data_IF_108033979145
#
_entry.id   IF_108033979145
#
_cell.length_a   1.000
_cell.length_b   1.000
_cell.length_c   1.000
_cell.angle_alpha   90.00
_cell.angle_beta   90.00
_cell.angle_gamma   90.00
#
_symmetry.space_group_name_H-M   'P 1'
#
loop_
_entity.id
_entity.type
_entity.pdbx_description
1 polymer ?
#
# COMPACT_ATOMS: atom_id res chain seq x y z
N UNK A 1 140.41 177.88 -147.46
CA UNK A 1 139.11 176.71 -147.63
C UNK A 1 139.69 175.48 -146.77
N UNK A 2 139.49 175.15 -146.54
CA UNK A 2 138.32 175.49 -145.50
C UNK A 2 138.03 174.43 -144.65
N UNK A 3 138.65 174.13 -143.67
CA UNK A 3 138.77 174.67 -141.86
C UNK A 3 137.42 173.77 -141.38
N UNK A 4 137.09 172.82 -142.45
CA UNK A 4 135.87 172.51 -141.15
C UNK A 4 136.52 170.71 -141.55
N UNK A 5 136.54 170.31 -142.48
CA UNK A 5 136.94 168.89 -143.12
C UNK A 5 138.07 168.15 -142.39
N UNK A 6 139.03 169.62 -142.06
CA UNK A 6 140.44 168.86 -141.00
C UNK A 6 140.09 168.65 -139.96
N UNK A 7 139.32 169.44 -139.19
CA UNK A 7 138.77 168.88 -137.80
C UNK A 7 137.98 168.29 -137.41
N UNK A 8 136.73 167.52 -138.50
CA UNK A 8 135.79 166.29 -138.79
C UNK A 8 137.01 165.43 -138.42
N UNK A 9 137.63 165.20 -140.10
CA UNK A 9 138.62 164.26 -140.02
C UNK A 9 139.58 163.52 -138.87
N UNK A 10 140.11 164.71 -138.17
CA UNK A 10 140.75 164.27 -137.30
C UNK A 10 140.18 164.12 -135.97
N UNK A 11 138.59 164.56 -135.55
CA UNK A 11 138.07 163.78 -134.37
C UNK A 11 137.60 162.71 -135.01
N UNK A 12 137.00 162.04 -136.01
CA UNK A 12 136.70 161.17 -136.33
C UNK A 12 138.02 160.02 -136.47
N UNK A 13 139.07 160.61 -137.07
CA UNK A 13 140.24 159.38 -136.95
C UNK A 13 140.68 159.63 -135.50
N UNK A 14 140.48 160.09 -134.45
CA UNK A 14 140.76 159.85 -133.07
C UNK A 14 139.81 159.09 -132.16
N UNK A 15 138.67 159.25 -132.73
CA UNK A 15 137.57 158.32 -132.31
C UNK A 15 137.77 156.97 -133.06
N UNK A 16 138.03 156.85 -133.92
CA UNK A 16 138.07 155.64 -134.56
C UNK A 16 139.69 155.04 -134.64
N UNK A 17 140.46 155.64 -133.60
CA UNK A 17 141.61 155.17 -133.45
C UNK A 17 141.36 154.74 -131.82
N UNK A 18 140.42 155.34 -131.02
CA UNK A 18 140.37 154.85 -129.59
C UNK A 18 138.79 154.11 -129.68
N UNK A 19 138.30 153.68 -130.10
CA UNK A 19 137.05 152.55 -131.03
C UNK A 19 138.45 151.39 -131.57
N UNK A 20 139.73 151.57 -131.61
CA UNK A 20 140.02 150.37 -132.71
C UNK A 20 141.42 150.12 -131.07
N UNK A 21 141.63 151.09 -130.28
CA UNK A 21 142.57 150.88 -129.06
C UNK A 21 141.38 150.22 -127.77
N UNK A 22 140.09 150.34 -127.76
CA UNK A 22 138.90 149.81 -127.04
C UNK A 22 138.52 148.20 -127.73
N UNK A 23 138.44 148.05 -128.93
CA UNK A 23 138.40 146.91 -129.32
C UNK A 23 139.61 146.46 -129.20
N UNK A 24 140.95 146.52 -129.19
CA UNK A 24 142.10 145.17 -128.89
C UNK A 24 142.15 145.32 -127.67
N UNK A 25 142.16 146.23 -126.89
CA UNK A 25 141.59 145.79 -124.94
C UNK A 25 140.71 144.96 -124.87
N UNK A 26 139.43 145.01 -125.09
CA UNK A 26 138.41 144.31 -125.28
C UNK A 26 138.91 142.32 -125.97
N UNK A 27 139.57 142.84 -127.37
CA UNK A 27 140.61 141.71 -127.98
C UNK A 27 141.24 140.78 -127.15
N UNK A 28 142.24 141.81 -126.41
CA UNK A 28 143.11 141.24 -125.36
C UNK A 28 142.67 140.93 -124.35
N UNK A 29 141.44 140.74 -123.68
CA UNK A 29 140.59 140.48 -122.48
C UNK A 29 139.56 139.04 -123.14
N UNK A 30 139.71 139.26 -124.19
CA UNK A 30 138.84 137.76 -124.62
C UNK A 30 140.04 137.08 -125.04
N UNK A 31 140.87 137.70 -125.92
CA UNK A 31 142.50 136.30 -125.55
C UNK A 31 142.36 136.11 -124.37
N UNK A 32 143.19 136.81 -123.29
CA UNK A 32 143.47 136.66 -122.17
C UNK A 32 142.66 135.82 -121.31
N UNK A 33 141.09 135.99 -121.39
CA UNK A 33 140.33 134.69 -120.61
C UNK A 33 140.31 133.59 -121.08
N UNK A 34 140.22 133.39 -122.47
CA UNK A 34 140.46 132.47 -123.63
C UNK A 34 141.83 131.59 -123.60
N UNK A 35 142.50 132.17 -123.31
CA UNK A 35 143.95 131.96 -122.97
C UNK A 35 144.09 131.40 -121.05
N UNK A 36 143.28 132.23 -120.34
CA UNK A 36 143.04 131.56 -118.93
C UNK A 36 142.34 130.12 -119.15
N UNK A 37 141.16 130.11 -120.13
CA UNK A 37 140.61 129.25 -119.83
C UNK A 37 140.97 127.94 -120.36
N UNK A 38 142.06 128.20 -121.37
CA UNK A 38 142.62 127.12 -122.08
C UNK A 38 143.86 126.96 -120.97
N UNK A 39 144.54 127.80 -120.36
CA UNK A 39 145.64 127.08 -119.23
C UNK A 39 144.56 126.57 -117.97
N UNK A 40 143.30 126.68 -118.06
CA UNK A 40 142.63 125.90 -116.75
C UNK A 40 142.47 124.91 -117.02
N UNK A 41 142.62 124.48 -118.69
CA UNK A 41 141.58 123.10 -120.01
C UNK A 41 142.88 123.05 -119.83
N UNK A 42 144.24 123.21 -120.25
CA UNK A 42 145.47 122.23 -120.38
C UNK A 42 146.24 121.97 -120.13
N UNK A 43 146.59 122.88 -118.46
CA UNK A 43 147.21 122.83 -117.39
C UNK A 43 146.93 121.52 -116.37
N UNK A 44 147.78 120.90 -116.01
CA UNK A 44 147.36 119.71 -115.36
C UNK A 44 147.34 119.71 -113.64
N UNK A 45 147.82 120.64 -113.54
CA UNK A 45 148.07 121.52 -111.52
C UNK A 45 146.61 121.80 -111.77
N UNK A 46 146.03 122.60 -112.69
CA UNK A 46 144.97 122.92 -112.10
C UNK A 46 144.08 121.81 -112.19
N UNK A 47 143.69 121.15 -113.18
CA UNK A 47 143.03 119.81 -112.86
C UNK A 47 143.10 118.83 -111.72
N UNK A 48 144.32 118.69 -111.08
CA UNK A 48 144.42 118.13 -109.98
C UNK A 48 144.26 118.81 -108.80
N UNK A 49 144.33 120.02 -108.84
CA UNK A 49 143.62 120.84 -108.12
C UNK A 49 142.34 120.49 -107.62
N UNK A 50 141.51 121.24 -108.69
CA UNK A 50 140.03 120.68 -108.73
C UNK A 50 139.77 119.19 -108.21
N UNK A 51 140.66 117.84 -108.60
CA UNK A 51 140.05 117.24 -108.60
C UNK A 51 140.67 116.57 -106.85
N UNK A 52 141.49 116.89 -106.18
CA UNK A 52 141.72 117.60 -104.68
C UNK A 52 140.96 117.80 -103.76
N UNK A 53 139.92 119.35 -104.73
CA UNK A 53 139.29 119.73 -103.79
C UNK A 53 137.67 118.86 -103.74
N UNK A 54 137.28 118.54 -104.56
CA UNK A 54 136.46 117.75 -104.78
C UNK A 54 136.69 116.51 -104.15
N UNK A 55 137.73 115.59 -104.13
CA UNK A 55 138.12 114.56 -102.61
C UNK A 55 137.86 114.88 -101.49
N UNK A 56 138.06 116.43 -101.19
CA UNK A 56 138.32 116.92 -99.93
C UNK A 56 136.46 117.55 -99.61
N UNK A 57 135.67 117.67 -100.34
CA UNK A 57 134.32 117.89 -100.10
C UNK A 57 133.47 116.55 -100.38
N UNK A 58 134.00 115.43 -100.94
CA UNK A 58 133.66 114.01 -100.49
C UNK A 58 133.43 113.19 -99.36
N UNK A 59 135.06 113.65 -98.90
CA UNK A 59 135.54 113.14 -97.76
C UNK A 59 134.58 114.20 -96.34
N UNK A 60 134.70 115.23 -96.87
CA UNK A 60 133.61 116.20 -95.44
C UNK A 60 132.28 115.67 -95.48
N UNK A 61 131.51 115.30 -97.02
CA UNK A 61 130.45 114.42 -96.81
C UNK A 61 130.41 113.08 -96.20
N UNK A 62 131.12 112.34 -96.71
CA UNK A 62 131.36 110.69 -95.79
C UNK A 62 131.75 110.72 -94.39
N UNK A 63 132.72 111.84 -93.73
CA UNK A 63 133.00 112.49 -92.48
C UNK A 63 131.16 112.55 -91.73
N UNK A 64 130.18 113.36 -92.81
CA UNK A 64 129.02 113.77 -92.02
C UNK A 64 128.41 112.47 -91.79
N UNK A 65 128.05 111.95 -93.07
CA UNK A 65 127.39 110.38 -92.74
C UNK A 65 128.24 109.45 -91.57
N UNK A 66 129.51 109.26 -91.62
CA UNK A 66 129.63 108.75 -91.05
C UNK A 66 129.42 108.78 -89.12
N UNK A 67 129.11 110.65 -88.88
CA UNK A 67 128.80 111.19 -87.69
C UNK A 67 127.67 111.02 -87.86
N UNK A 68 126.68 110.60 -88.41
CA UNK A 68 125.03 110.67 -88.67
C UNK A 68 124.99 109.10 -88.21
N UNK A 69 125.19 108.14 -89.06
CA UNK A 69 125.46 106.65 -88.59
C UNK A 69 125.87 106.37 -86.77
N UNK A 70 126.83 106.73 -86.65
CA UNK A 70 127.42 106.79 -85.24
C UNK A 70 125.86 107.27 -84.18
N UNK A 71 125.91 108.65 -84.68
CA UNK A 71 124.23 109.27 -84.10
C UNK A 71 123.17 108.43 -83.99
N UNK A 72 122.98 107.49 -85.02
CA UNK A 72 121.78 106.72 -85.04
C UNK A 72 121.74 105.55 -84.79
N UNK A 73 123.61 105.03 -83.97
CA UNK A 73 123.89 103.65 -83.39
C UNK A 73 123.78 103.93 -82.23
N UNK A 74 123.95 105.17 -81.70
CA UNK A 74 124.45 105.53 -80.74
C UNK A 74 122.64 105.32 -79.73
N UNK A 75 121.57 106.26 -80.43
CA UNK A 75 120.02 106.38 -80.84
C UNK A 75 119.42 105.23 -80.43
N UNK A 76 119.88 104.44 -80.83
CA UNK A 76 119.54 102.75 -81.16
C UNK A 76 119.93 102.02 -80.04
N UNK A 77 120.90 101.86 -79.84
CA UNK A 77 121.69 101.24 -78.83
C UNK A 77 120.80 101.73 -77.11
N UNK A 78 121.17 103.29 -77.04
CA UNK A 78 119.85 103.79 -76.25
C UNK A 78 118.67 103.02 -75.90
N UNK A 79 117.59 103.54 -76.91
CA UNK A 79 115.98 102.66 -77.33
C UNK A 79 116.30 101.60 -76.40
N UNK A 80 117.31 100.51 -77.24
CA UNK A 80 117.44 99.35 -76.68
C UNK A 80 117.54 98.90 -75.77
N UNK A 81 118.65 99.86 -74.99
CA UNK A 81 119.19 99.64 -73.20
C UNK A 81 117.35 100.29 -72.43
N UNK A 82 116.83 101.17 -72.70
CA UNK A 82 115.71 101.56 -71.84
C UNK A 82 114.60 100.48 -72.38
N UNK A 83 114.29 99.83 -73.79
CA UNK A 83 113.34 98.90 -73.55
C UNK A 83 114.06 97.41 -72.67
N UNK A 84 115.09 97.05 -72.82
CA UNK A 84 115.66 96.52 -71.77
C UNK A 84 115.58 96.49 -70.42
N UNK A 85 115.70 97.96 -70.02
CA UNK A 85 114.83 98.16 -68.72
C UNK A 85 114.05 98.10 -68.41
N UNK A 86 112.82 98.76 -68.88
CA UNK A 86 111.50 98.39 -69.02
C UNK A 86 111.39 96.86 -68.60
N UNK A 87 111.24 95.96 -69.85
CA UNK A 87 111.45 94.20 -69.60
C UNK A 87 111.36 94.00 -68.36
N UNK A 88 112.64 94.22 -68.07
CA UNK A 88 113.66 93.51 -66.90
C UNK A 88 112.46 94.24 -65.42
N UNK A 89 112.42 95.92 -65.13
CA UNK A 89 111.23 96.40 -64.50
C UNK A 89 110.13 95.44 -64.40
N UNK A 90 109.27 95.31 -65.66
CA UNK A 90 107.87 94.60 -65.54
C UNK A 90 108.03 92.86 -65.37
N UNK A 91 108.98 92.76 -65.65
CA UNK A 91 109.35 91.51 -65.32
C UNK A 91 109.31 91.33 -63.77
N UNK A 92 110.33 92.15 -63.24
CA UNK A 92 110.37 92.30 -61.89
C UNK A 92 108.83 92.53 -61.03
N UNK A 93 108.68 93.28 -61.81
CA UNK A 93 106.93 93.61 -61.28
C UNK A 93 106.16 92.22 -61.35
N UNK A 94 106.01 91.78 -62.12
CA UNK A 94 105.09 90.48 -62.44
C UNK A 94 105.57 89.27 -61.39
N UNK A 95 106.99 89.49 -61.51
CA UNK A 95 107.49 88.15 -60.19
C UNK A 95 107.39 88.34 -58.77
N UNK A 96 107.17 89.63 -58.63
CA UNK A 96 106.65 90.51 -57.36
C UNK A 96 105.14 90.25 -56.84
N UNK A 97 104.44 90.42 -58.07
CA UNK A 97 102.45 90.43 -58.34
C UNK A 97 102.51 88.87 -58.05
N UNK A 98 103.29 87.91 -58.77
CA UNK A 98 103.08 86.17 -58.28
C UNK A 98 103.84 85.72 -57.29
N UNK A 99 104.44 85.93 -56.07
CA UNK A 99 104.73 86.39 -54.89
C UNK A 99 103.92 86.12 -53.89
N UNK A 100 103.37 88.19 -54.38
CA UNK A 100 102.58 88.13 -53.31
C UNK A 100 100.75 87.48 -53.45
N UNK A 101 100.32 86.48 -54.44
CA UNK A 101 99.28 85.79 -54.76
C UNK A 101 99.54 84.31 -54.33
N UNK A 102 100.96 83.89 -54.62
CA UNK A 102 101.61 82.59 -53.44
C UNK A 102 101.19 82.99 -52.52
N UNK A 103 101.53 84.44 -51.29
CA UNK A 103 101.76 84.47 -49.97
C UNK A 103 100.10 84.61 -49.89
N UNK A 104 99.71 85.29 -50.34
CA UNK A 104 98.16 85.56 -50.19
C UNK A 104 96.85 84.27 -50.50
N UNK A 105 97.67 83.39 -51.13
CA UNK A 105 96.75 81.84 -51.23
C UNK A 105 97.89 80.79 -50.04
N UNK A 106 99.01 81.08 -49.56
CA UNK A 106 99.52 80.32 -48.36
C UNK A 106 98.30 80.92 -47.58
N UNK A 107 98.64 82.13 -47.06
CA UNK A 107 97.73 82.63 -45.82
C UNK A 107 96.36 81.94 -46.11
N UNK A 108 95.77 81.50 -46.67
CA UNK A 108 94.22 81.64 -47.14
C UNK A 108 93.92 80.29 -46.81
N UNK A 109 95.45 79.23 -46.97
CA UNK A 109 95.27 77.70 -46.51
C UNK A 109 95.62 77.55 -45.00
N UNK A 110 96.30 78.61 -44.71
CA UNK A 110 96.85 78.50 -43.28
C UNK A 110 95.42 79.12 -42.31
N UNK A 111 94.60 79.80 -43.12
CA UNK A 111 93.38 80.50 -42.51
C UNK A 111 92.48 79.24 -42.33
N UNK A 112 92.30 78.60 -43.60
CA UNK A 112 91.06 77.27 -43.50
C UNK A 112 91.94 76.00 -42.50
N UNK A 113 93.18 75.83 -42.72
CA UNK A 113 93.63 75.17 -41.85
C UNK A 113 93.34 75.22 -40.36
N UNK A 114 94.16 76.75 -39.99
CA UNK A 114 93.64 76.83 -38.53
C UNK A 114 91.74 76.69 -38.35
N UNK A 115 91.12 76.85 -39.00
CA UNK A 115 89.92 76.97 -38.84
C UNK A 115 89.60 75.46 -38.64
N UNK A 116 89.95 74.61 -39.42
CA UNK A 116 89.42 73.15 -39.74
C UNK A 116 90.06 72.71 -38.07
N UNK A 117 91.15 73.21 -37.46
CA UNK A 117 91.66 72.67 -36.34
C UNK A 117 91.34 73.08 -35.26
N UNK A 118 90.19 74.45 -35.46
CA UNK A 118 89.46 74.51 -34.42
C UNK A 118 88.32 73.84 -34.14
N UNK A 119 87.64 73.61 -35.33
CA UNK A 119 86.44 72.57 -35.62
C UNK A 119 86.85 71.12 -34.86
N UNK A 120 88.04 70.95 -35.27
CA UNK A 120 88.17 69.03 -35.08
C UNK A 120 88.61 69.53 -33.45
N UNK A 121 88.87 70.77 -32.30
CA UNK A 121 89.24 70.53 -31.28
C UNK A 121 88.34 70.67 -30.34
N UNK A 122 87.15 71.57 -31.45
CA UNK A 122 85.59 71.48 -30.61
C UNK A 122 84.55 70.47 -30.70
N UNK A 123 84.97 69.68 -31.65
CA UNK A 123 84.64 68.16 -31.30
C UNK A 123 85.12 67.65 -30.89
N UNK A 124 86.53 67.60 -30.37
CA UNK A 124 87.23 66.58 -29.17
C UNK A 124 86.37 67.26 -27.75
N UNK A 125 86.23 68.16 -27.55
CA UNK A 125 85.48 68.90 -26.53
C UNK A 125 84.29 68.51 -26.06
N UNK A 126 83.67 68.34 -27.38
CA UNK A 126 81.62 68.14 -27.18
C UNK A 126 82.05 66.48 -27.12
N UNK A 127 83.14 65.72 -27.29
CA UNK A 127 82.90 64.25 -27.26
C UNK A 127 83.65 63.81 -25.66
N UNK A 128 84.56 64.70 -25.02
CA UNK A 128 84.76 64.90 -23.76
C UNK A 128 83.69 65.17 -22.94
N UNK A 129 82.72 66.44 -23.06
CA UNK A 129 81.72 66.30 -22.16
C UNK A 129 80.83 65.38 -22.20
N UNK A 130 80.32 64.93 -23.55
CA UNK A 130 79.26 63.88 -23.68
C UNK A 130 79.82 62.49 -22.88
N UNK A 131 81.21 62.32 -23.25
CA UNK A 131 82.01 60.91 -22.19
C UNK A 131 81.98 61.57 -20.58
N UNK A 132 81.53 62.34 -19.80
CA UNK A 132 82.09 63.37 -18.78
C UNK A 132 80.51 62.83 -18.17
N UNK A 133 79.28 63.13 -19.33
CA UNK A 133 78.20 63.16 -18.99
C UNK A 133 77.72 61.84 -19.01
N UNK A 134 78.05 61.00 -19.51
CA UNK A 134 78.28 59.64 -20.02
C UNK A 134 78.35 58.39 -18.60
N UNK A 135 79.51 59.52 -18.37
CA UNK A 135 80.40 58.34 -16.56
C UNK A 135 79.80 59.02 -15.54
N UNK A 136 78.66 60.36 -15.37
CA UNK A 136 78.21 60.64 -14.24
C UNK A 136 77.04 60.04 -14.28
N UNK A 137 76.28 59.38 -15.88
CA UNK A 137 75.08 58.70 -15.57
C UNK A 137 75.09 57.14 -15.41
N UNK A 138 76.40 56.56 -16.40
CA UNK A 138 77.12 55.48 -15.57
C UNK A 138 76.76 55.50 -13.69
N UNK A 139 77.52 55.92 -13.09
CA UNK A 139 77.67 55.98 -11.92
C UNK A 139 76.00 56.09 -11.35
N UNK A 140 75.31 57.23 -11.54
CA UNK A 140 73.89 57.32 -11.12
C UNK A 140 73.41 56.01 -11.17
N UNK A 141 73.29 55.52 -12.22
CA UNK A 141 72.88 54.04 -12.89
C UNK A 141 73.44 52.83 -11.68
N UNK A 142 74.64 53.00 -11.18
CA UNK A 142 75.48 52.29 -10.52
C UNK A 142 74.67 52.64 -9.05
N UNK A 143 74.58 53.25 -8.83
CA UNK A 143 74.11 53.97 -7.27
C UNK A 143 72.80 53.43 -6.92
N UNK A 144 71.42 53.33 -8.17
CA UNK A 144 70.14 53.35 -8.21
C UNK A 144 70.23 51.55 -8.60
N UNK A 145 71.36 50.98 -9.16
CA UNK A 145 71.75 49.22 -9.13
C UNK A 145 71.53 48.97 -8.11
N UNK A 146 72.64 49.28 -6.83
CA UNK A 146 73.06 49.32 -5.44
C UNK A 146 72.14 49.68 -4.49
N UNK A 147 71.41 50.31 -4.75
CA UNK A 147 70.26 50.58 -4.09
C UNK A 147 68.97 49.30 -3.75
N UNK A 148 68.63 49.38 -5.54
CA UNK A 148 67.70 48.31 -5.40
C UNK A 148 68.33 47.26 -4.85
N UNK A 149 69.85 46.37 -4.95
CA UNK A 149 69.92 45.12 -4.75
C UNK A 149 69.95 45.68 -3.10
N UNK A 150 70.43 46.65 -2.16
CA UNK A 150 69.93 46.31 -0.86
C UNK A 150 68.66 46.47 -0.63
N UNK A 151 67.96 46.84 -1.26
CA UNK A 151 66.04 47.38 -0.61
C UNK A 151 65.45 45.29 -0.87
N UNK A 152 66.03 44.91 -2.24
CA UNK A 152 65.90 43.61 -2.69
C UNK A 152 66.44 42.66 -0.98
N UNK A 153 67.60 42.43 -1.30
CA UNK A 153 67.62 41.94 0.44
C UNK A 153 67.23 42.15 1.74
N UNK A 154 66.93 43.97 1.43
CA UNK A 154 66.52 43.94 3.30
C UNK A 154 64.95 43.34 3.26
N UNK A 155 64.53 43.67 1.71
CA UNK A 155 62.58 42.94 1.51
C UNK A 155 62.88 41.20 2.08
N UNK A 156 63.46 40.94 1.30
CA UNK A 156 64.03 39.40 1.24
C UNK A 156 64.32 39.03 3.30
N UNK A 157 65.07 39.68 3.62
CA UNK A 157 65.54 39.08 5.37
C UNK A 157 64.27 39.44 5.65
N UNK A 158 63.49 40.66 5.66
CA UNK A 158 62.17 40.91 6.22
C UNK A 158 60.72 40.00 6.17
N UNK A 159 60.94 39.17 4.67
CA UNK A 159 59.91 38.02 4.36
C UNK A 159 60.57 36.72 5.41
N UNK A 160 61.67 36.72 5.10
CA UNK A 160 62.23 35.81 6.03
C UNK A 160 61.92 35.81 7.30
N UNK A 161 62.38 36.77 7.86
CA UNK A 161 61.90 36.85 9.46
C UNK A 161 60.51 36.89 9.78
N UNK A 162 59.68 37.25 8.83
CA UNK A 162 58.12 36.70 8.77
C UNK A 162 57.74 35.45 8.64
N UNK A 163 58.44 35.22 7.88
CA UNK A 163 58.14 33.87 7.85
C UNK A 163 58.81 32.87 9.00
N UNK A 164 59.33 32.96 9.76
CA UNK A 164 60.36 32.64 11.07
C UNK A 164 58.93 32.57 12.10
N UNK A 165 58.60 34.08 12.25
CA UNK A 165 57.23 34.39 13.41
C UNK A 165 56.24 33.45 12.96
N UNK A 166 56.02 33.66 11.82
CA UNK A 166 54.66 32.75 11.65
C UNK A 166 54.50 30.93 11.84
N UNK A 167 56.10 30.89 11.18
CA UNK A 167 56.35 29.24 11.59
C UNK A 167 56.07 28.86 13.30
N UNK A 168 56.83 29.93 13.96
CA UNK A 168 56.50 29.92 15.40
C UNK A 168 55.23 29.82 16.11
N UNK A 169 54.46 30.84 15.70
CA UNK A 169 53.08 30.83 16.19
C UNK A 169 52.31 29.48 15.76
N UNK A 170 52.56 28.95 14.22
CA UNK A 170 51.94 27.62 13.76
C UNK A 170 52.77 26.35 14.89
N UNK A 171 53.95 26.30 15.11
CA UNK A 171 54.65 25.18 16.16
C UNK A 171 53.62 25.44 17.34
N UNK A 172 53.74 26.47 17.86
CA UNK A 172 52.93 27.67 19.35
C UNK A 172 51.01 26.24 18.98
N UNK A 173 50.68 27.16 18.09
CA UNK A 173 49.11 26.64 17.92
C UNK A 173 49.35 24.98 17.81
N UNK A 174 50.23 24.17 17.07
CA UNK A 174 50.00 22.94 17.17
C UNK A 174 50.29 22.21 18.78
N UNK A 175 51.36 22.57 19.33
CA UNK A 175 51.66 22.06 20.73
C UNK A 175 50.41 22.42 21.57
N UNK A 176 49.77 23.96 21.26
CA UNK A 176 48.43 24.19 22.19
C UNK A 176 47.44 23.14 21.64
N UNK A 177 47.02 22.68 20.56
CA UNK A 177 46.42 21.89 20.24
C UNK A 177 46.25 20.76 20.78
N UNK A 178 47.87 19.44 20.60
CA UNK A 178 48.05 18.55 20.90
C UNK A 178 47.42 18.27 22.37
N UNK A 179 48.32 19.98 23.22
CA UNK A 179 48.01 19.84 24.38
C UNK A 179 46.80 19.41 25.04
N UNK A 180 45.60 19.97 24.51
CA UNK A 180 44.12 20.34 24.29
C UNK A 180 43.60 18.80 23.93
N UNK A 181 44.00 18.24 23.03
CA UNK A 181 43.74 16.54 22.72
C UNK A 181 43.73 15.88 23.59
N UNK A 182 45.30 15.91 24.13
CA UNK A 182 45.71 15.04 25.45
C UNK A 182 44.56 15.32 26.36
N UNK A 183 44.32 16.82 27.04
CA UNK A 183 43.76 17.35 28.09
C UNK A 183 42.47 15.89 27.81
N UNK A 184 41.76 16.84 26.73
CA UNK A 184 40.53 16.23 26.64
C UNK A 184 40.19 14.56 26.35
N UNK A 185 41.38 14.21 25.72
CA UNK A 185 41.46 11.95 25.99
C UNK A 185 41.73 11.93 27.23
N UNK A 186 42.38 12.90 28.34
CA UNK A 186 42.36 12.31 29.52
C UNK A 186 40.96 12.34 30.05
N UNK A 187 40.18 13.60 30.31
CA UNK A 187 39.11 13.58 30.72
C UNK A 187 38.30 12.80 30.11
N UNK A 188 38.12 12.33 29.02
CA UNK A 188 36.80 11.80 28.54
C UNK A 188 37.55 10.19 29.05
N UNK A 189 38.53 9.79 29.31
CA UNK A 189 39.17 8.31 29.83
C UNK A 189 38.77 8.59 31.36
N UNK A 190 38.20 9.60 31.94
CA UNK A 190 38.52 9.68 33.56
C UNK A 190 36.73 9.16 33.65
N UNK A 191 35.77 10.15 32.49
CA UNK A 191 34.74 9.88 32.22
C UNK A 191 33.91 8.66 32.10
N UNK A 192 34.58 7.91 30.81
CA UNK A 192 34.53 6.63 30.68
C UNK A 192 34.90 5.27 31.85
N UNK A 193 35.75 5.71 32.72
CA UNK A 193 35.85 5.07 33.94
C UNK A 193 34.96 5.51 34.81
N UNK A 194 34.06 6.73 34.94
CA UNK A 194 33.41 7.12 35.87
C UNK A 194 32.10 6.26 35.11
N UNK A 195 31.51 6.55 34.32
CA UNK A 195 29.97 5.65 33.05
C UNK A 195 30.78 4.10 33.40
N UNK A 196 31.95 3.38 33.33
CA UNK A 196 31.99 1.72 33.61
C UNK A 196 31.93 1.01 35.23
N UNK A 197 32.16 2.66 36.01
CA UNK A 197 32.25 2.15 37.82
C UNK A 197 30.74 2.17 37.66
N UNK A 198 29.81 3.26 37.15
CA UNK A 198 28.45 3.32 37.33
C UNK A 198 27.64 2.08 36.95
N UNK A 199 28.44 1.49 35.70
CA UNK A 199 27.19 0.43 34.89
C UNK A 199 27.28 -0.56 35.80
N UNK A 200 28.61 -0.64 35.98
CA UNK A 200 29.04 -1.74 37.45
C UNK A 200 27.92 -2.25 38.15
N UNK A 201 28.03 -1.12 38.81
CA UNK A 201 27.14 -0.76 39.90
C UNK A 201 25.85 -0.88 39.81
N UNK A 202 25.38 -0.58 39.08
CA UNK A 202 23.80 -0.61 38.15
C UNK A 202 23.74 -2.13 37.65
N UNK A 203 24.70 -2.77 37.24
CA UNK A 203 24.64 -4.48 36.94
C UNK A 203 24.96 -5.09 38.40
N UNK A 204 25.62 -4.78 39.01
CA UNK A 204 25.43 -5.67 40.11
C UNK A 204 23.80 -5.46 41.31
N UNK A 205 23.55 -3.89 41.02
CA UNK A 205 22.06 -3.91 41.76
C UNK A 205 20.83 -4.53 40.80
N UNK A 206 21.16 -4.60 39.63
CA UNK A 206 20.14 -5.56 38.77
C UNK A 206 20.25 -6.91 39.32
N UNK A 207 21.53 -7.39 39.12
CA UNK A 207 21.99 -8.78 39.40
C UNK A 207 21.07 -9.55 40.57
N UNK A 208 21.47 -8.36 41.74
CA UNK A 208 20.72 -8.71 42.95
C UNK A 208 19.47 -8.56 42.47
N UNK A 209 18.90 -7.69 42.34
CA UNK A 209 17.22 -7.80 42.17
C UNK A 209 16.73 -9.05 41.33
N UNK A 210 17.74 -9.47 40.27
CA UNK A 210 16.93 -10.57 39.90
C UNK A 210 17.40 -11.84 40.27
N UNK A 211 18.26 -11.91 41.55
CA UNK A 211 18.56 -12.63 42.16
C UNK A 211 17.39 -13.39 43.09
N UNK A 212 16.96 -11.94 43.97
CA UNK A 212 15.59 -11.99 44.88
C UNK A 212 14.94 -12.66 43.98
N UNK A 213 13.81 -11.80 42.77
CA UNK A 213 13.16 -12.71 42.35
C UNK A 213 13.33 -13.87 41.51
N UNK A 214 14.39 -14.29 41.21
CA UNK A 214 14.65 -15.89 41.30
C UNK A 214 14.40 -16.76 42.20
N UNK A 215 15.16 -16.32 43.44
CA UNK A 215 15.07 -16.99 45.14
C UNK A 215 13.18 -17.05 45.22
N UNK A 216 12.61 -15.65 45.23
CA UNK A 216 11.02 -16.19 45.24
C UNK A 216 10.34 -16.79 44.49
N UNK A 217 10.80 -16.91 42.74
CA UNK A 217 10.68 -18.03 41.94
C UNK A 217 10.38 -19.06 42.47
N UNK A 218 11.80 -19.72 43.19
CA UNK A 218 12.34 -20.82 43.51
C UNK A 218 11.32 -21.49 44.98
N UNK A 219 11.17 -20.37 45.75
CA UNK A 219 10.15 -20.74 46.90
C UNK A 219 8.60 -21.01 46.35
N UNK A 220 8.11 -20.00 45.76
CA UNK A 220 6.89 -20.55 44.76
C UNK A 220 6.71 -21.58 44.25
N UNK A 221 7.51 -22.06 43.36
CA UNK A 221 7.74 -23.38 42.55
C UNK A 221 7.57 -24.13 43.84
N UNK A 222 8.49 -24.21 44.95
CA UNK A 222 8.44 -25.21 46.10
C UNK A 222 6.84 -25.33 46.24
N UNK A 223 6.54 -24.02 47.02
CA UNK A 223 5.21 -24.17 47.42
C UNK A 223 4.15 -24.84 47.07
N UNK A 224 4.41 -24.59 45.30
CA UNK A 224 3.30 -25.09 44.65
C UNK A 224 3.31 -26.47 44.15
N UNK A 225 5.04 -27.31 44.16
CA UNK A 225 5.27 -28.59 44.57
C UNK A 225 4.32 -28.86 45.57
N UNK A 226 4.49 -28.51 46.78
CA UNK A 226 3.82 -28.76 48.01
C UNK A 226 2.44 -28.90 47.74
N UNK A 227 2.03 -28.06 47.23
CA UNK A 227 0.51 -27.87 47.42
C UNK A 227 -0.18 -29.22 46.52
N UNK A 228 1.06 -29.07 45.30
CA UNK A 228 0.46 -30.51 44.33
C UNK A 228 0.22 -31.40 44.71
N UNK A 229 1.36 -31.67 45.73
CA UNK A 229 1.67 -33.20 46.96
C UNK A 229 0.53 -33.14 46.99
N UNK A 230 -0.03 -32.56 47.82
CA UNK A 230 -1.21 -31.97 48.99
C UNK A 230 -2.65 -32.61 48.14
N UNK A 231 -2.48 -31.74 46.85
CA UNK A 231 -3.94 -32.14 46.10
C UNK A 231 -3.86 -33.37 45.44
N UNK A 232 -2.92 -33.80 45.42
CA UNK A 232 -2.73 -35.47 44.47
C UNK A 232 -3.16 -36.42 45.82
N UNK A 233 -2.75 -35.99 46.87
CA UNK A 233 -3.48 -36.46 48.18
C UNK A 233 -4.28 -36.93 48.43
N UNK A 234 -5.27 -35.39 48.74
CA UNK A 234 -6.56 -35.24 48.63
C UNK A 234 -6.95 -36.07 47.85
N UNK A 235 -6.79 -35.75 46.24
CA UNK A 235 -7.66 -36.81 45.23
C UNK A 235 -7.37 -37.93 45.04
N UNK A 236 -6.34 -38.89 45.65
CA UNK A 236 -6.16 -40.12 45.86
C UNK A 236 -7.71 -40.77 47.38
N UNK A 237 -7.08 -39.61 48.33
CA UNK A 237 -8.02 -39.59 49.51
C UNK A 237 -9.80 -39.82 48.66
N UNK A 238 -10.35 -38.69 47.90
CA UNK A 238 -11.21 -38.71 47.64
C UNK A 238 -11.95 -40.12 46.67
N UNK A 239 -11.12 -40.40 45.84
CA UNK A 239 -10.94 -41.58 45.09
C UNK A 239 -11.17 -42.66 45.70
N UNK A 240 -10.18 -42.97 46.40
CA UNK A 240 -10.60 -44.10 47.58
C UNK A 240 -11.84 -44.19 48.31
N UNK A 241 -12.43 -43.21 48.64
CA UNK A 241 -13.30 -42.95 49.46
C UNK A 241 -15.02 -43.16 48.84
N UNK A 242 -14.43 -42.67 46.94
CA UNK A 242 -15.76 -43.02 46.02
C UNK A 242 -15.65 -44.46 45.77
N UNK A 243 -14.60 -44.94 45.78
CA UNK A 243 -14.18 -46.76 45.28
C UNK A 243 -15.40 -47.29 46.80
N UNK A 244 -15.05 -46.71 47.77
CA UNK A 244 -15.39 -47.33 48.90
C UNK A 244 -17.04 -47.22 48.82
N UNK A 245 -17.80 -45.92 48.31
CA UNK A 245 -18.73 -45.95 48.01
C UNK A 245 -19.62 -46.72 46.75
N UNK A 246 -18.63 -46.69 45.69
CA UNK A 246 -19.50 -47.58 44.99
C UNK A 246 -19.60 -49.47 45.42
N UNK A 247 -18.38 -49.47 46.51
CA UNK A 247 -18.67 -50.52 46.66
C UNK A 247 -20.20 -51.25 47.55
N UNK A 248 -20.27 -49.86 48.43
CA UNK A 248 -20.91 -49.74 49.14
C UNK A 248 -22.72 -50.00 49.35
N UNK A 249 -22.03 -49.09 47.64
CA UNK A 249 -23.90 -49.22 47.16
C UNK A 249 -23.99 -50.80 46.08
N UNK A 250 -22.51 -51.19 45.48
CA UNK A 250 -23.13 -52.27 45.06
C UNK A 250 -23.72 -53.63 45.84
N UNK A 251 -22.79 -53.56 47.26
CA UNK A 251 -23.29 -54.42 48.52
C UNK A 251 -24.90 -54.22 48.87
N UNK A 252 -25.35 -53.38 48.88
CA UNK A 252 -26.76 -52.61 48.79
C UNK A 252 -27.89 -52.95 47.84
N UNK A 253 -26.96 -52.82 46.77
CA UNK A 253 -28.01 -53.52 45.60
C UNK A 253 -27.79 -55.41 45.61
N UNK A 254 -26.91 -55.91 45.47
CA UNK A 254 -26.63 -57.00 46.07
C UNK A 254 -28.00 -57.75 47.08
N UNK A 255 -27.82 -56.83 48.05
CA UNK A 255 -28.71 -57.25 49.21
C UNK A 255 -30.24 -57.56 49.12
N UNK A 256 -30.20 -55.86 48.16
CA UNK A 256 -31.56 -55.69 47.70
C UNK A 256 -32.11 -56.87 47.04
N UNK A 257 -31.29 -57.66 46.18
CA UNK A 257 -31.67 -58.31 44.91
C UNK A 257 -31.97 -59.96 45.99
N UNK A 258 -30.92 -60.04 46.84
CA UNK A 258 -30.94 -61.19 47.39
C UNK A 258 -32.56 -61.05 48.27
N UNK A 259 -32.95 -60.24 49.17
CA UNK A 259 -34.13 -59.82 49.23
C UNK A 259 -35.48 -59.55 48.90
N UNK A 260 -35.38 -59.53 47.14
CA UNK A 260 -35.93 -60.02 46.55
C UNK A 260 -36.24 -60.83 45.89
N UNK A 261 -35.31 -61.92 45.67
CA UNK A 261 -35.18 -63.07 45.54
C UNK A 261 -35.89 -64.16 46.90
N UNK A 262 -35.26 -63.49 48.00
CA UNK A 262 -35.69 -63.99 48.98
C UNK A 262 -37.90 -63.75 49.30
N UNK A 263 -38.14 -62.25 48.64
CA UNK A 263 -39.69 -62.38 48.60
C UNK A 263 -40.15 -62.93 47.65
N UNK A 264 -39.66 -62.59 46.91
CA UNK A 264 -40.10 -64.01 45.33
C UNK A 264 -40.60 -65.27 46.02
N UNK A 265 -39.78 -65.90 46.29
CA UNK A 265 -39.62 -67.02 47.19
C UNK A 265 -40.69 -67.40 47.98
N UNK A 266 -40.69 -66.37 48.99
CA UNK A 266 -42.12 -66.40 49.77
C UNK A 266 -43.31 -66.47 49.29
N UNK A 267 -43.47 -65.21 48.33
CA UNK A 267 -44.30 -65.28 47.45
C UNK A 267 -45.03 -66.57 47.09
N UNK A 268 -44.24 -67.09 45.73
CA UNK A 268 -44.36 -68.29 45.58
C UNK A 268 -45.11 -69.21 46.59
N UNK A 269 -44.25 -69.68 47.78
CA UNK A 269 -44.44 -70.73 48.79
C UNK A 269 -46.05 -70.15 49.25
N UNK A 270 -45.91 -68.93 49.82
CA UNK A 270 -47.33 -68.44 50.41
C UNK A 270 -48.57 -68.56 49.02
N UNK A 271 -47.93 -68.11 47.91
CA UNK A 271 -49.15 -68.63 46.90
C UNK A 271 -49.51 -70.14 46.86
N UNK A 272 -48.74 -71.25 46.84
CA UNK A 272 -48.62 -72.44 46.57
C UNK A 272 -49.67 -72.86 48.12
N UNK A 273 -49.27 -72.47 49.14
CA UNK A 273 -50.02 -72.93 50.51
C UNK A 273 -51.58 -72.01 50.37
N UNK A 274 -51.87 -71.35 49.78
CA UNK A 274 -53.33 -70.53 49.65
C UNK A 274 -53.62 -71.62 48.51
N UNK A 275 -53.33 -71.60 47.66
CA UNK A 275 -53.26 -72.84 46.75
C UNK A 275 -54.19 -74.22 47.14
N UNK A 276 -53.33 -74.69 47.81
CA UNK A 276 -53.61 -75.76 48.82
C UNK A 276 -54.74 -75.65 49.20
N UNK A 277 -54.59 -74.41 50.34
CA UNK A 277 -55.65 -74.43 51.44
C UNK A 277 -57.06 -73.85 50.74
N UNK A 278 -57.11 -73.03 49.17
CA UNK A 278 -58.29 -72.68 48.96
C UNK A 278 -58.87 -74.31 48.25
N UNK A 279 -57.92 -75.17 47.56
CA UNK A 279 -58.25 -76.34 47.00
C UNK A 279 -59.02 -77.05 48.15
N UNK A 280 -58.59 -77.29 49.42
CA UNK A 280 -58.99 -77.72 50.70
C UNK A 280 -60.54 -77.85 51.18
N UNK A 281 -61.00 -75.62 50.98
CA UNK A 281 -61.75 -75.53 51.57
C UNK A 281 -62.75 -75.59 49.84
N UNK A 282 -62.32 -75.46 49.00
CA UNK A 282 -63.63 -76.10 48.07
C UNK A 282 -63.94 -77.69 47.87
N UNK A 283 -62.88 -78.26 48.44
CA UNK A 283 -63.22 -79.77 48.38
C UNK A 283 -64.30 -80.34 49.61
N UNK A 284 -63.88 -79.29 50.74
CA UNK A 284 -65.20 -79.21 52.27
C UNK A 284 -66.81 -78.73 51.40
N UNK A 285 -66.13 -77.70 50.78
CA UNK A 285 -67.60 -76.87 50.25
C UNK A 285 -68.16 -78.02 49.68
N UNK A 286 -67.44 -78.74 48.73
CA UNK A 286 -68.49 -79.65 47.67
C UNK A 286 -68.94 -80.63 48.45
N UNK A 287 -68.37 -81.50 49.33
CA UNK A 287 -68.35 -82.29 50.38
C UNK A 287 -69.66 -82.10 50.89
N UNK A 288 -69.69 -80.83 51.47
CA UNK A 288 -70.87 -80.13 52.21
C UNK A 288 -71.86 -80.03 51.10
N UNK A 289 -71.77 -79.59 49.93
CA UNK A 289 -72.49 -79.34 49.45
C UNK A 289 -73.41 -80.65 49.13
N UNK A 290 -72.70 -81.54 48.73
CA UNK A 290 -72.44 -83.25 48.82
C UNK A 290 -74.01 -83.75 49.95
N UNK A 291 -73.14 -83.92 50.72
CA UNK A 291 -74.14 -83.63 51.81
C UNK A 291 -75.38 -82.91 52.08
N UNK A 292 -75.68 -81.74 51.92
CA UNK A 292 -76.80 -80.70 51.63
C UNK A 292 -78.04 -81.49 50.09
N UNK A 293 -76.87 -81.90 48.72
CA UNK A 293 -78.01 -82.58 48.35
C UNK A 293 -78.31 -83.90 48.73
N UNK A 294 -77.47 -84.90 49.39
CA UNK A 294 -77.97 -86.16 49.99
C UNK A 294 -79.21 -86.16 50.95
N UNK A 295 -78.82 -84.63 52.19
CA UNK A 295 -80.41 -84.90 53.00
C UNK A 295 -81.29 -84.41 52.06
N UNK A 296 -81.39 -83.18 51.25
CA UNK A 296 -82.30 -82.70 50.10
C UNK A 296 -83.33 -83.93 49.39
N UNK A 297 -82.34 -84.71 48.86
CA UNK A 297 -82.62 -85.64 48.02
C UNK A 297 -83.53 -86.84 48.91
N UNK A 298 -83.31 -86.42 50.55
CA UNK A 298 -83.46 -87.47 51.21
C UNK A 298 -84.91 -87.33 51.84
N UNK A 299 -84.85 -85.66 51.96
CA UNK A 299 -86.17 -84.88 52.70
C UNK A 299 -87.11 -85.09 51.41
N UNK A 300 -86.95 -84.57 49.83
CA UNK A 300 -87.71 -84.97 49.05
C UNK A 300 -88.50 -86.45 48.59
N UNK A 301 -87.60 -87.52 48.53
CA UNK A 301 -87.76 -88.89 49.02
C UNK A 301 -88.67 -89.18 50.13
N UNK A 302 -88.91 -89.03 51.25
CA UNK A 302 -89.57 -89.02 52.43
C UNK A 302 -90.99 -88.23 52.09
N UNK A 303 -90.72 -87.03 51.59
CA UNK A 303 -92.04 -86.16 51.09
C UNK A 303 -92.50 -86.94 50.17
N UNK A 304 -92.15 -87.47 48.66
CA UNK A 304 -92.59 -88.50 48.15
C UNK A 304 -93.27 -89.92 48.35
N UNK A 305 -92.57 -90.46 49.64
CA UNK A 305 -93.09 -91.25 50.59
C UNK A 305 -94.25 -90.99 51.17
N UNK A 306 -93.81 -89.93 52.06
CA UNK A 306 -95.45 -89.52 52.92
C UNK A 306 -96.70 -89.34 52.11
N UNK A 307 -96.24 -88.70 50.86
CA UNK A 307 -97.55 -88.18 49.73
C UNK A 307 -98.09 -89.56 49.26
N UNK A 308 -97.15 -90.49 48.77
CA UNK A 308 -97.53 -91.48 48.30
C UNK A 308 -98.66 -92.31 49.41
N UNK A 309 -97.98 -92.48 50.67
CA UNK A 309 -98.99 -92.86 51.97
C UNK A 309 -100.41 -91.94 52.06
N UNK A 310 -99.91 -90.79 51.98
CA UNK A 310 -101.59 -90.00 51.86
C UNK A 310 -102.51 -90.19 50.94
N UNK A 311 -101.79 -90.61 49.80
CA UNK A 311 -102.79 -90.80 48.41
C UNK A 311 -103.24 -91.90 48.39
N UNK A 312 -102.24 -93.13 48.98
CA UNK A 312 -102.62 -94.50 49.36
C UNK A 312 -103.77 -94.63 50.54
N UNK A 313 -104.01 -93.97 51.76
CA UNK A 313 -104.81 -93.36 52.55
C UNK A 313 -105.93 -92.73 52.00
N UNK A 314 -105.90 -91.88 51.18
CA UNK A 314 -107.02 -91.02 50.16
C UNK A 314 -108.33 -92.22 49.19
N UNK A 315 -106.58 -92.99 48.88
CA UNK A 315 -107.55 -93.93 48.14
C UNK A 315 -108.19 -95.21 48.46
N UNK A 316 -108.06 -95.40 50.03
CA UNK A 316 -108.38 -96.41 50.47
C UNK A 316 -109.88 -95.60 51.40
N UNK A 317 -109.65 -94.66 51.78
CA UNK A 317 -110.90 -94.04 52.28
C UNK A 317 -111.84 -93.79 51.07
N UNK A 318 -111.86 -93.58 49.92
CA UNK A 318 -112.57 -93.46 48.79
C UNK A 318 -113.15 -94.76 48.63
N UNK A 319 -112.18 -95.83 48.41
CA UNK A 319 -112.61 -97.49 48.28
C UNK A 319 -113.97 -97.82 49.38
N UNK A 320 -113.38 -97.26 50.80
CA UNK A 320 -113.82 -97.71 51.80
C UNK A 320 -115.73 -96.68 51.39
N UNK A 321 -115.57 -95.41 50.92
CA UNK A 321 -116.71 -94.07 50.93
C UNK A 321 -117.50 -95.08 49.79
N UNK A 322 -116.68 -95.59 48.83
CA UNK A 322 -117.88 -96.61 47.57
C UNK A 322 -118.18 -97.50 48.21
N UNK A 323 -117.89 -98.62 48.50
CA UNK A 323 -118.38 -99.88 49.36
C UNK A 323 -119.26 -99.28 50.46
N UNK A 324 -119.37 -98.22 51.03
CA UNK A 324 -119.94 -98.10 51.93
C UNK A 324 -121.46 -97.29 51.35
N UNK A 325 -121.29 -96.51 50.53
CA UNK A 325 -122.39 -95.97 49.91
C UNK A 325 -122.92 -97.22 48.94
N UNK A 326 -122.43 -98.20 48.40
CA UNK A 326 -123.03 -99.66 47.72
C UNK A 326 -123.84 -100.09 48.88
N UNK A 327 -123.23 -100.08 49.48
CA UNK A 327 -123.92 -100.92 51.10
C UNK A 327 -124.61 -100.00 51.39
N UNK A 328 -124.92 -98.81 51.84
CA UNK A 328 -126.12 -98.09 52.17
C UNK A 328 -127.29 -97.71 50.97
N UNK A 329 -127.22 -97.30 49.83
CA UNK A 329 -127.82 -98.14 48.14
C UNK A 329 -128.42 -99.49 48.03
N UNK A 330 -127.49 -100.34 48.48
CA UNK A 330 -128.31 -102.01 48.76
C UNK A 330 -129.43 -102.06 49.72
N UNK A 331 -128.82 -101.30 51.10
CA UNK A 331 -129.61 -101.63 52.32
C UNK A 331 -131.01 -100.69 51.73
N UNK A 332 -130.79 -99.30 51.53
CA UNK A 332 -131.89 -98.49 51.16
C UNK A 332 -132.84 -99.29 50.04
N UNK A 333 -132.40 -100.01 48.72
CA UNK A 333 -133.01 -100.68 47.94
C UNK A 333 -133.37 -102.33 49.02
N UNK A 334 -133.24 -102.21 49.74
CA UNK A 334 -133.50 -103.47 50.79
C UNK A 334 -134.24 -103.17 51.66
N UNK A 335 -134.33 -102.10 52.37
CA UNK A 335 -135.29 -101.36 53.45
C UNK A 335 -136.58 -101.25 52.38
N UNK A 336 -136.42 -100.61 51.04
CA UNK A 336 -137.73 -100.25 50.37
C UNK A 336 -138.41 -101.36 49.82
N UNK A 337 -137.79 -102.28 49.44
CA UNK A 337 -138.17 -103.90 48.89
C UNK A 337 -139.07 -104.67 50.24
N UNK A 338 -138.29 -104.02 51.55
CA UNK A 338 -139.34 -104.82 52.80
C UNK A 338 -140.06 -103.94 53.63
N UNK A 339 -139.92 -102.65 52.76
CA UNK A 339 -141.14 -101.91 52.93
C UNK A 339 -142.34 -101.47 51.87
N UNK A 340 -141.69 -101.87 50.65
CA UNK A 340 -143.10 -102.33 49.29
C UNK A 340 -143.58 -103.90 49.95
N UNK A 341 -143.07 -104.73 50.29
CA UNK A 341 -143.27 -106.18 50.89
C UNK A 341 -144.37 -105.94 51.98
N UNK A 342 -143.89 -104.87 53.30
CA UNK A 342 -145.17 -104.76 54.12
C UNK A 342 -146.33 -104.05 53.98
N UNK A 343 -145.97 -103.15 53.11
CA UNK A 343 -146.70 -102.29 53.08
C UNK A 343 -147.89 -103.16 51.70
N UNK A 344 -147.67 -103.52 51.23
CA UNK A 344 -148.60 -105.00 50.22
C UNK A 344 -149.21 -105.73 51.18
N UNK A 345 -148.54 -106.52 52.08
CA UNK A 345 -149.15 -107.20 53.20
C UNK A 345 -149.61 -107.03 54.22
N UNK A 346 -149.60 -104.64 54.38
CA UNK A 346 -150.62 -104.57 55.10
C UNK A 346 -151.67 -104.24 54.28
N UNK A 347 -151.84 -103.77 53.43
CA UNK A 347 -152.87 -103.59 52.54
C UNK A 347 -153.65 -105.15 52.25
N UNK A 348 -152.96 -106.05 51.91
CA UNK A 348 -153.31 -107.67 52.56
C UNK A 348 -154.08 -107.99 53.53
N UNK A 349 -153.72 -107.30 54.53
CA UNK A 349 -154.29 -107.28 55.76
C UNK A 349 -155.54 -106.62 56.41
N UNK A 350 -155.70 -105.67 55.72
CA UNK A 350 -156.44 -104.44 55.51
C UNK A 350 -158.07 -104.94 54.79
N UNK A 351 -157.45 -105.39 53.26
CA UNK A 351 -158.25 -106.17 53.15
C UNK A 351 -158.61 -107.10 52.85
N UNK A 352 -158.11 -107.85 53.84
CA UNK A 352 -158.62 -109.11 55.25
C UNK A 352 -159.52 -108.81 55.54
N UNK A 353 -159.39 -108.01 56.71
CA UNK A 353 -159.86 -106.99 57.45
C UNK A 353 -161.14 -106.60 56.93
N UNK A 354 -160.91 -105.93 55.95
CA UNK A 354 -162.35 -105.50 55.34
C UNK A 354 -163.36 -106.22 54.77
N UNK A 355 -162.69 -107.47 54.00
CA UNK A 355 -163.73 -108.70 53.26
C UNK A 355 -164.09 -109.16 54.87
N UNK A 356 -163.19 -109.66 55.87
CA UNK A 356 -163.83 -110.91 56.84
C UNK A 356 -164.90 -109.54 57.69
N UNK A 357 -164.40 -108.06 57.80
CA UNK A 357 -165.70 -107.39 58.81
C UNK A 357 -166.94 -107.41 57.18
N UNK A 358 -166.53 -107.44 56.51
CA UNK A 358 -167.97 -107.40 55.36
C UNK A 358 -168.43 -108.85 55.33
N UNK A 359 -167.80 -110.01 55.05
CA UNK A 359 -168.39 -110.84 55.42
C UNK A 359 -169.38 -111.17 56.89
N UNK A 360 -168.82 -111.16 57.96
CA UNK A 360 -169.25 -110.56 59.48
C UNK A 360 -170.32 -109.54 59.24
N UNK A 361 -170.36 -108.72 58.70
CA UNK A 361 -171.81 -107.68 58.30
C UNK A 361 -173.09 -108.79 57.84
N UNK A 362 -172.66 -109.44 56.17
CA UNK A 362 -173.38 -109.93 55.78
C UNK A 362 -173.90 -111.26 56.46
N UNK A 363 -173.44 -111.85 57.55
CA UNK A 363 -173.65 -113.32 58.26
C UNK A 363 -174.44 -112.45 59.20
N UNK A 364 -173.57 -111.69 59.73
CA UNK A 364 -175.31 -110.66 60.78
C UNK A 364 -176.24 -110.56 60.46
N UNK A 365 -176.56 -109.52 59.42
CA UNK A 365 -177.88 -109.62 58.46
C UNK A 365 -178.64 -111.06 58.01
N UNK A 366 -177.53 -111.82 57.66
CA UNK A 366 -178.59 -113.35 57.76
C UNK A 366 -179.43 -113.91 58.95
N UNK A 367 -178.54 -113.69 60.07
CA UNK A 367 -178.68 -114.43 61.25
C UNK A 367 -180.44 -113.71 61.84
N UNK A 368 -179.86 -112.10 61.40
CA UNK A 368 -181.46 -111.24 61.72
C UNK A 368 -182.31 -111.52 61.29
N UNK A 369 -182.24 -111.85 59.75
CA UNK A 369 -183.24 -112.07 58.56
C UNK A 369 -183.79 -113.67 58.85
N UNK A 370 -183.11 -114.51 59.28
CA UNK A 370 -183.71 -116.21 59.69
C UNK A 370 -184.33 -115.96 61.24
N UNK A 371 -184.01 -114.95 61.78
CA UNK A 371 -184.64 -114.80 63.36
C UNK A 371 -186.01 -113.98 62.76
N UNK A 372 -186.08 -113.14 62.26
CA UNK A 372 -187.51 -112.64 61.98
C UNK A 372 -188.52 -113.52 61.06
N UNK A 373 -187.61 -114.38 60.15
CA UNK A 373 -188.58 -115.31 59.27
C UNK A 373 -189.41 -116.08 60.43
N UNK A 374 -188.70 -116.74 61.35
CA UNK A 374 -188.91 -117.49 62.54
C UNK A 374 -189.95 -116.88 63.22
N UNK A 375 -190.27 -115.63 63.47
CA UNK A 375 -190.92 -115.24 64.41
C UNK A 375 -192.29 -115.14 63.45
N UNK A 376 -192.47 -114.73 62.14
CA UNK A 376 -193.53 -114.75 61.46
C UNK A 376 -194.09 -115.88 61.58
N UNK A 377 -193.55 -117.21 61.56
CA UNK A 377 -194.15 -118.44 61.43
C UNK A 377 -194.56 -118.78 62.47
N UNK A 378 -194.30 -118.33 63.80
CA UNK A 378 -194.64 -118.49 65.18
C UNK A 378 -196.29 -118.11 65.62
N UNK A 379 -196.37 -116.85 65.23
CA UNK A 379 -197.34 -115.68 65.09
C UNK A 379 -198.51 -116.61 64.50
N UNK A 380 -198.56 -116.58 63.14
CA UNK A 380 -199.46 -117.24 62.56
C UNK A 380 -200.01 -118.81 62.94
N UNK A 381 -199.17 -119.63 63.67
CA UNK A 381 -199.06 -121.15 63.84
C UNK A 381 -200.29 -121.63 64.56
N UNK A 382 -200.97 -120.46 65.49
CA UNK A 382 -201.62 -121.12 66.89
C UNK A 382 -203.36 -121.06 66.31
N UNK A 383 -203.73 -120.46 65.13
CA UNK A 383 -205.31 -120.21 64.36
C UNK A 383 -205.43 -120.83 63.50
N UNK A 384 -204.47 -121.63 62.18
CA UNK A 384 -204.32 -121.69 61.18
C UNK A 384 -203.95 -123.25 60.77
N UNK A 385 -203.99 -124.14 61.33
CA UNK A 385 -203.47 -125.96 61.28
C UNK A 385 -204.25 -126.49 60.06
N UNK A 386 -205.52 -125.40 59.55
CA UNK A 386 -206.27 -126.41 58.75
C UNK A 386 -205.91 -126.15 56.89
N UNK A 387 -205.24 -124.38 57.32
CA UNK A 387 -205.08 -124.07 55.80
C UNK A 387 -204.05 -123.85 55.30
N UNK A 388 -203.01 -124.00 55.53
CA UNK A 388 -201.68 -123.91 55.10
C UNK A 388 -201.35 -124.23 53.45
N UNK A 389 -200.78 -123.15 53.01
CA UNK A 389 -199.79 -123.57 51.83
C UNK A 389 -198.63 -124.54 51.51
N UNK A 390 -198.84 -125.48 51.03
CA UNK A 390 -197.54 -126.52 50.40
C UNK A 390 -196.12 -125.54 50.31
N UNK A 391 -195.98 -125.79 51.07
CA UNK A 391 -194.22 -124.85 50.58
C UNK A 391 -193.50 -123.97 52.14
N UNK A 392 -194.23 -123.83 53.14
CA UNK A 392 -194.13 -123.15 54.11
C UNK A 392 -193.06 -123.68 55.23
N UNK A 393 -192.84 -124.81 55.71
CA UNK A 393 -191.59 -125.47 55.71
C UNK A 393 -190.61 -125.28 55.10
N UNK A 394 -189.39 -125.01 55.22
CA UNK A 394 -188.00 -125.46 54.03
C UNK A 394 -188.18 -126.82 54.52
N UNK A 395 -187.36 -126.79 56.02
CA UNK A 395 -186.94 -128.40 56.24
C UNK A 395 -187.89 -129.04 56.94
N UNK A 396 -187.83 -130.59 56.93
CA UNK A 396 -188.23 -131.34 57.63
C UNK A 396 -188.45 -131.09 59.11
N UNK A 397 -187.32 -130.35 59.92
CA UNK A 397 -187.47 -130.26 60.59
C UNK A 397 -188.32 -128.99 61.68
N UNK A 398 -188.49 -128.04 60.38
CA UNK A 398 -189.58 -126.75 60.73
C UNK A 398 -190.71 -127.30 61.12
N UNK A 399 -191.06 -128.52 60.31
CA UNK A 399 -192.85 -129.50 60.57
C UNK A 399 -192.81 -130.23 61.34
N UNK A 400 -191.60 -130.72 61.99
CA UNK A 400 -191.84 -131.78 63.09
C UNK A 400 -192.02 -130.89 64.93
N UNK A 401 -191.14 -129.82 64.82
CA UNK A 401 -191.29 -129.48 65.92
C UNK A 401 -192.69 -128.95 66.11
N UNK A 402 -193.41 -128.09 65.45
CA UNK A 402 -194.76 -127.79 65.45
C UNK A 402 -195.48 -128.85 65.58
N UNK A 403 -195.15 -130.48 65.70
CA UNK A 403 -196.46 -131.14 65.91
C UNK A 403 -196.50 -131.76 66.98
N UNK A 404 -195.24 -132.12 67.81
CA UNK A 404 -195.26 -132.22 69.56
C UNK A 404 -196.63 -131.29 70.12
N UNK A 405 -197.03 -130.27 69.94
CA UNK A 405 -197.41 -128.80 70.43
C UNK A 405 -199.15 -129.04 70.80
N UNK A 406 -199.80 -130.14 69.78
CA UNK A 406 -201.20 -130.36 69.73
C UNK A 406 -201.06 -131.81 70.44
N UNK A 407 -200.05 -132.41 70.23
CA UNK A 407 -200.58 -133.87 71.41
C UNK A 407 -200.41 -133.45 72.78
N UNK A 408 -199.78 -131.90 73.59
CA UNK A 408 -199.52 -131.54 74.63
C UNK A 408 -201.31 -130.56 74.87
N UNK A 409 -202.13 -130.54 74.20
CA UNK A 409 -202.71 -130.31 74.61
C UNK A 409 -204.92 -131.15 74.05
#
# INVERSE_FOLDING_TARGET
MNEIDSRINSLSSIDESLAKQLAKIHREQIKEQKLRQKIKNESIEIRELEKKLQSAYVAKEQLAQIAEKRALAYNLMTEEAIHAHQLASQLGDNLIVAEEEECRRKQSQIRLKNELDTQIKEQAELRKKVYEEFLHDKQMVDEVVRRIKQEDEFERQKRQKRKEIIRKEIDHSKKEREEHIKAEKENLRRELEAINAYTAKKDDEQQSIKATIKARQERIERLQDELGKKLLEKEKESQELEELRQTIILEENDKKFREEQENQWITKVTNQQKLQEDYKKQLLLKEEQKQIEKEEALKIRNYMLAKFEEDERLEQAELQKRHLKQMKYANEVHQSLIEKRQRIMQEYEQAKKDLDAEKHRILEEKRILEEERQHLLRQHANNLWDHLPKGIFRSKEEYESLKHLIHEN
#
